data_IF_307068616357
#
_entry.id   IF_307068616357
#
_cell.length_a   1.000
_cell.length_b   1.000
_cell.length_c   1.000
_cell.angle_alpha   90.00
_cell.angle_beta   90.00
_cell.angle_gamma   90.00
#
_symmetry.space_group_name_H-M   'P 1'
#
loop_
_entity.id
_entity.type
_entity.pdbx_description
1 polymer ?
#
# COMPACT_ATOMS: atom_id res chain seq x y z
N UNK A 1 13.64 -12.26 -28.54
CA UNK A 1 12.49 -11.78 -27.86
C UNK A 1 12.09 -9.91 -27.51
N UNK A 2 11.09 -9.94 -28.47
CA UNK A 2 11.19 -8.43 -28.82
C UNK A 2 11.13 -7.59 -27.33
N UNK A 3 11.45 -6.06 -27.42
CA UNK A 3 11.04 -4.99 -26.89
C UNK A 3 10.14 -5.00 -26.50
N UNK A 4 8.92 -5.17 -27.42
CA UNK A 4 7.60 -4.69 -27.14
C UNK A 4 6.84 -4.96 -26.14
N UNK A 5 7.14 -6.00 -25.22
CA UNK A 5 6.66 -5.98 -23.86
C UNK A 5 7.24 -4.52 -22.52
N UNK A 6 8.17 -4.15 -22.98
CA UNK A 6 7.94 -2.95 -21.85
C UNK A 6 6.99 -1.84 -21.72
N UNK A 7 6.11 -1.84 -21.53
CA UNK A 7 5.15 -0.74 -21.12
C UNK A 7 5.95 0.34 -20.51
N UNK A 8 5.70 1.85 -20.62
CA UNK A 8 6.69 2.44 -19.44
C UNK A 8 5.91 2.14 -17.93
N UNK A 9 6.10 1.85 -17.49
CA UNK A 9 5.83 1.61 -15.91
C UNK A 9 4.70 3.15 -15.39
N UNK A 10 3.96 3.51 -15.11
CA UNK A 10 2.85 4.10 -14.62
C UNK A 10 3.52 4.63 -13.72
N UNK A 11 3.31 5.97 -13.78
CA UNK A 11 3.83 7.35 -12.85
C UNK A 11 2.47 7.70 -11.86
N UNK A 12 2.38 6.91 -10.90
CA UNK A 12 1.98 6.92 -10.08
C UNK A 12 2.31 8.45 -9.07
N UNK A 13 1.76 9.82 -9.04
CA UNK A 13 2.26 10.97 -8.35
C UNK A 13 3.50 11.23 -9.01
N UNK A 14 3.95 11.94 -10.26
CA UNK A 14 5.32 11.86 -10.30
C UNK A 14 6.12 10.90 -10.15
N UNK A 15 5.97 9.86 -9.59
CA UNK A 15 6.95 8.59 -8.84
C UNK A 15 7.12 7.11 -9.75
N UNK A 16 7.64 6.25 -9.92
CA UNK A 16 7.83 4.96 -10.42
C UNK A 16 7.54 4.59 -9.51
N UNK A 17 6.43 3.31 -9.08
CA UNK A 17 6.38 2.00 -7.92
C UNK A 17 7.60 1.65 -7.86
N UNK A 18 7.87 1.31 -6.46
CA UNK A 18 9.51 0.47 -6.54
C UNK A 18 8.30 -1.03 -5.57
N UNK A 19 9.62 -2.15 -5.90
CA UNK A 19 8.68 -2.77 -4.97
C UNK A 19 9.39 -2.72 -3.35
N UNK A 20 8.94 -2.89 -2.46
CA UNK A 20 9.20 -2.87 -0.74
C UNK A 20 8.37 -3.69 -0.85
N UNK A 21 9.23 -4.80 0.73
CA UNK A 21 8.85 -5.74 1.55
C UNK A 21 8.84 -5.56 2.93
N UNK A 22 7.76 -6.40 3.25
CA UNK A 22 7.68 -5.93 4.96
C UNK A 22 7.81 -6.98 5.41
N UNK A 23 8.07 -7.38 6.90
CA UNK A 23 7.22 -9.25 7.52
C UNK A 23 7.05 -8.17 8.49
N UNK A 24 5.57 -9.12 8.06
CA UNK A 24 4.12 -9.01 9.29
C UNK A 24 3.69 -10.33 9.42
N UNK A 25 2.87 -10.22 10.63
CA UNK A 25 2.17 -11.99 11.07
C UNK A 25 1.33 -12.14 9.98
N UNK A 26 0.61 -13.49 9.85
CA UNK A 26 -0.78 -13.69 8.88
C UNK A 26 -1.57 -13.21 9.63
N UNK A 27 -2.09 -12.90 10.80
CA UNK A 27 -3.15 -12.14 11.55
C UNK A 27 -3.00 -10.36 10.90
N UNK A 28 -1.97 -10.34 11.34
CA UNK A 28 -1.35 -8.09 10.15
C UNK A 28 -1.84 -8.38 9.47
N UNK A 29 -1.20 -8.98 8.29
CA UNK A 29 -1.23 -8.93 7.17
C UNK A 29 -2.95 -9.40 6.42
N UNK A 30 -3.97 -10.59 7.32
CA UNK A 30 -5.10 -10.39 7.15
C UNK A 30 -5.93 -9.05 7.22
N UNK A 31 -5.71 -8.56 8.78
CA UNK A 31 -6.41 -6.94 9.08
C UNK A 31 -6.21 -5.90 8.34
N UNK A 32 -4.98 -6.50 7.70
CA UNK A 32 -4.13 -4.70 6.81
C UNK A 32 -5.24 -5.11 5.69
N UNK A 33 -5.50 -5.86 4.59
CA UNK A 33 -6.51 -6.37 3.64
C UNK A 33 -7.52 -5.82 3.96
N UNK A 34 -7.99 -6.62 5.25
CA UNK A 34 -9.80 -6.55 5.35
C UNK A 34 -10.04 -5.07 5.72
N UNK A 35 -9.03 -3.87 5.99
CA UNK A 35 -9.09 -2.33 6.48
C UNK A 35 -9.14 -1.91 4.78
N UNK A 36 -7.99 -2.31 4.27
CA UNK A 36 -8.26 -1.75 2.68
C UNK A 36 -9.24 -1.89 1.90
N UNK A 37 -10.07 -3.07 1.93
CA UNK A 37 -11.31 -3.30 1.23
C UNK A 37 -12.54 -2.76 2.06
N UNK A 38 -12.72 -2.17 3.15
CA UNK A 38 -13.66 -1.85 3.61
C UNK A 38 -13.58 -0.33 3.35
N UNK A 39 -12.44 0.38 2.87
CA UNK A 39 -12.37 1.70 2.26
C UNK A 39 -12.32 1.88 0.78
N UNK A 40 -12.36 0.93 0.01
CA UNK A 40 -13.01 0.18 -1.39
C UNK A 40 -11.32 0.29 -2.33
N UNK A 41 -10.25 -0.15 -1.18
CA UNK A 41 -8.61 -0.17 -2.18
C UNK A 41 -8.19 -0.81 -2.05
N UNK A 42 -7.10 -1.48 -3.05
CA UNK A 42 -6.06 -2.57 -2.88
C UNK A 42 -5.28 -2.07 -1.67
N UNK A 43 -4.53 -3.16 -1.23
CA UNK A 43 -3.31 -3.21 -0.17
C UNK A 43 -2.24 -2.29 -0.91
N UNK A 44 -1.76 -1.93 -2.10
CA UNK A 44 -0.81 -1.70 -1.86
C UNK A 44 -1.66 0.30 -2.26
N UNK A 45 -2.67 0.73 -2.89
CA UNK A 45 -2.89 2.13 -2.70
C UNK A 45 -3.27 2.27 -1.19
N UNK A 46 -3.59 1.63 -0.24
CA UNK A 46 -4.22 1.87 1.35
C UNK A 46 -2.56 2.16 1.42
N UNK A 47 -1.83 1.47 1.54
CA UNK A 47 -0.39 1.52 2.08
C UNK A 47 0.10 2.99 1.62
N UNK A 48 0.25 3.51 0.12
CA UNK A 48 0.24 4.39 -0.29
C UNK A 48 -0.46 5.53 0.07
N UNK A 49 -1.49 5.82 0.21
CA UNK A 49 -2.44 6.66 0.46
C UNK A 49 -2.30 6.97 2.24
N UNK A 50 -2.16 6.22 2.69
CA UNK A 50 -1.59 5.88 4.01
C UNK A 50 -0.54 6.42 4.22
N UNK A 51 0.45 6.42 3.89
CA UNK A 51 2.14 7.03 3.78
C UNK A 51 2.09 8.63 4.04
N UNK A 52 1.16 9.08 2.58
CA UNK A 52 1.00 10.25 2.10
C UNK A 52 0.11 11.09 2.57
N UNK A 53 -0.55 10.68 3.79
CA UNK A 53 -1.66 11.10 4.51
C UNK A 53 -3.00 11.76 3.68
N UNK A 54 -3.39 10.65 3.06
CA UNK A 54 -4.23 10.98 2.34
C UNK A 54 -5.55 10.32 3.04
N UNK A 55 -5.33 9.50 3.51
CA UNK A 55 -6.36 8.68 4.36
C UNK A 55 -5.99 8.81 6.11
N UNK A 56 -6.52 8.80 7.26
CA UNK A 56 -6.85 8.83 8.66
C UNK A 56 -7.14 7.66 9.15
N UNK A 57 -6.34 7.08 9.87
CA UNK A 57 -6.64 6.37 10.82
C UNK A 57 -7.07 6.82 12.22
N UNK A 58 -8.36 6.60 12.53
CA UNK A 58 -9.13 7.23 13.30
C UNK A 58 -8.98 6.14 14.61
N UNK A 59 -8.44 6.97 16.31
CA UNK A 59 -8.38 5.73 17.30
C UNK A 59 -6.82 4.98 17.55
N UNK A 60 -5.82 5.99 16.54
CA UNK A 60 -4.43 4.79 16.33
C UNK A 60 -4.04 4.79 17.70
N UNK A 61 -4.14 3.68 18.64
CA UNK A 61 -3.52 3.52 19.79
C UNK A 61 -1.88 3.21 19.85
N UNK A 62 -1.48 4.55 20.29
CA UNK A 62 0.15 4.75 20.82
C UNK A 62 0.46 3.42 21.70
N UNK A 63 1.26 2.50 20.47
CA UNK A 63 1.94 1.68 21.46
C UNK A 63 3.47 2.17 21.31
N UNK A 64 3.89 2.77 22.97
CA UNK A 64 5.44 3.19 23.18
C UNK A 64 5.94 1.42 23.55
N UNK A 65 6.82 1.50 22.63
CA UNK A 65 7.39 0.40 22.58
C UNK A 65 8.58 0.78 24.09
#
# INVERSE_FOLDING_TARGET
MSLENLKPRETFYDECKKRWQIMVTPTGWAGFKELAQEVGLSASEFVEQLGRREIEIKGLKQHKK
#
